data_IF_757154460035
#
_entry.id   IF_757154460035
#
_cell.length_a   1.000
_cell.length_b   1.000
_cell.length_c   1.000
_cell.angle_alpha   90.00
_cell.angle_beta   90.00
_cell.angle_gamma   90.00
#
_symmetry.space_group_name_H-M   'P 1'
#
loop_
_entity.id
_entity.type
_entity.pdbx_description
1 polymer ?
#
# COMPACT_ATOMS: atom_id res chain seq x y z
N UNK A 1 -23.14 7.01 -22.41
CA UNK A 1 -21.68 5.74 -21.79
C UNK A 1 -20.93 7.35 -21.04
N UNK A 2 -21.72 7.67 -20.00
CA UNK A 2 -21.57 8.52 -19.02
C UNK A 2 -20.34 7.79 -17.97
N UNK A 3 -19.26 8.70 -18.48
CA UNK A 3 -17.94 8.39 -17.39
C UNK A 3 -17.92 9.29 -16.46
N UNK A 4 -18.71 9.27 -15.36
CA UNK A 4 -18.44 9.63 -14.13
C UNK A 4 -17.04 8.54 -13.38
N UNK A 5 -16.08 9.37 -14.16
CA UNK A 5 -15.25 9.16 -13.07
C UNK A 5 -15.20 9.27 -12.01
N UNK A 6 -15.43 8.22 -11.12
CA UNK A 6 -15.60 8.38 -9.12
C UNK A 6 -14.06 9.62 -9.25
N UNK A 7 -14.42 10.70 -7.97
CA UNK A 7 -13.48 11.36 -7.85
C UNK A 7 -12.22 11.03 -7.33
N UNK A 8 -12.08 9.80 -6.69
CA UNK A 8 -10.55 9.15 -6.56
C UNK A 8 -10.15 8.57 -7.53
N UNK A 9 -10.54 8.37 -8.76
CA UNK A 9 -10.01 7.44 -10.08
C UNK A 9 -9.31 8.95 -10.98
N UNK A 10 -9.99 10.07 -10.68
CA UNK A 10 -9.58 11.15 -11.17
C UNK A 10 -8.44 11.40 -10.62
N UNK A 11 -8.20 11.39 -9.09
CA UNK A 11 -7.57 11.75 -8.19
C UNK A 11 -6.07 11.17 -8.67
N UNK A 12 -6.29 9.52 -9.06
CA UNK A 12 -5.49 8.43 -9.23
C UNK A 12 -5.07 8.96 -10.68
N UNK A 13 -5.84 9.12 -11.40
CA UNK A 13 -5.01 9.29 -12.82
C UNK A 13 -4.30 10.50 -13.15
N UNK A 14 -5.13 11.49 -12.36
CA UNK A 14 -3.87 12.79 -12.54
C UNK A 14 -2.76 12.73 -11.63
N UNK A 15 -2.15 12.13 -10.31
CA UNK A 15 -1.33 11.90 -9.84
C UNK A 15 -0.42 10.45 -11.34
N UNK A 16 -1.04 9.97 -11.31
CA UNK A 16 0.08 9.09 -12.35
C UNK A 16 0.63 10.26 -13.48
N UNK A 17 0.15 10.70 -14.05
CA UNK A 17 0.15 12.36 -15.38
C UNK A 17 1.12 13.04 -14.46
N UNK A 18 1.25 13.37 -13.31
CA UNK A 18 2.00 14.21 -12.50
C UNK A 18 3.39 13.30 -12.22
N UNK A 19 3.02 12.50 -12.00
CA UNK A 19 4.53 11.75 -11.62
C UNK A 19 5.32 11.66 -12.66
N UNK A 20 4.12 10.86 -14.21
CA UNK A 20 4.79 10.83 -15.22
C UNK A 20 6.05 11.65 -15.79
N UNK A 21 5.36 12.40 -15.45
CA UNK A 21 5.69 13.72 -16.24
C UNK A 21 6.79 14.94 -14.98
N UNK A 22 7.24 14.75 -14.10
CA UNK A 22 8.33 14.71 -13.54
C UNK A 22 9.28 14.01 -13.33
N UNK A 23 9.11 12.66 -13.47
CA UNK A 23 10.08 11.50 -13.96
C UNK A 23 10.71 11.78 -15.10
N UNK A 24 10.11 12.28 -16.59
CA UNK A 24 10.26 12.35 -17.82
C UNK A 24 11.37 13.97 -17.50
N UNK A 25 10.71 14.76 -17.13
CA UNK A 25 10.92 16.16 -16.60
C UNK A 25 13.00 15.92 -15.79
N UNK A 26 12.77 14.98 -14.75
CA UNK A 26 13.68 14.74 -13.80
C UNK A 26 15.10 13.93 -14.56
N UNK A 27 14.56 13.16 -16.09
CA UNK A 27 15.41 12.49 -16.79
C UNK A 27 15.87 13.43 -17.52
N UNK A 28 15.41 14.77 -18.33
CA UNK A 28 15.80 15.79 -18.75
C UNK A 28 17.00 17.04 -18.56
N UNK A 29 16.50 17.35 -16.99
CA UNK A 29 17.26 17.90 -15.95
C UNK A 29 18.45 16.99 -15.61
N UNK A 30 18.53 16.00 -15.40
CA UNK A 30 19.80 14.96 -15.07
C UNK A 30 20.58 15.23 -16.91
N UNK A 31 19.93 14.93 -17.20
CA UNK A 31 21.04 14.81 -19.04
C UNK A 31 22.02 16.32 -18.83
N UNK A 32 21.12 17.18 -18.40
CA UNK A 32 21.67 18.58 -18.63
C UNK A 32 22.64 19.08 -17.34
N UNK A 33 22.44 18.29 -16.11
CA UNK A 33 23.29 18.50 -14.96
C UNK A 33 24.42 18.58 -15.12
N UNK A 34 25.37 19.34 -14.94
CA UNK A 34 26.59 19.46 -14.88
C UNK A 34 27.05 19.98 -13.61
N UNK A 35 27.85 19.29 -12.58
CA UNK A 35 28.54 20.23 -11.48
C UNK A 35 29.78 21.33 -11.75
N UNK A 36 30.55 22.12 -11.13
CA UNK A 36 31.76 22.66 -11.15
C UNK A 36 32.99 21.57 -11.40
N UNK A 37 32.81 20.45 -10.87
CA UNK A 37 34.06 19.08 -10.66
C UNK A 37 33.43 18.47 -11.04
N UNK A 38 34.06 16.88 -11.59
CA UNK A 38 33.45 15.57 -11.87
C UNK A 38 33.48 14.88 -11.00
N UNK A 39 34.39 15.04 -9.88
CA UNK A 39 34.17 14.92 -8.25
C UNK A 39 32.68 15.17 -7.63
N UNK A 40 32.71 16.07 -8.00
CA UNK A 40 31.29 16.35 -7.00
C UNK A 40 29.73 15.33 -7.93
N UNK A 41 29.88 15.29 -9.49
CA UNK A 41 29.00 14.78 -10.29
C UNK A 41 29.11 12.98 -9.71
N UNK A 42 30.38 12.66 -9.53
CA UNK A 42 30.22 11.10 -9.11
C UNK A 42 29.53 10.91 -7.74
N UNK A 43 29.62 11.93 -6.23
CA UNK A 43 29.26 11.51 -5.40
C UNK A 43 27.60 12.17 -5.35
N UNK A 44 27.37 12.85 -6.19
CA UNK A 44 26.12 13.25 -6.53
C UNK A 44 25.34 11.81 -7.06
N UNK A 45 25.85 11.20 -8.02
CA UNK A 45 25.09 10.30 -8.80
C UNK A 45 25.08 8.84 -7.76
N UNK A 46 26.38 8.49 -7.18
CA UNK A 46 26.23 7.61 -6.62
C UNK A 46 25.49 7.88 -5.01
N UNK A 47 25.22 8.87 -4.44
CA UNK A 47 24.23 9.55 -3.52
C UNK A 47 22.73 9.16 -3.79
N UNK A 48 22.53 9.28 -4.89
CA UNK A 48 21.06 9.39 -5.66
C UNK A 48 20.73 8.10 -5.94
N UNK A 49 21.30 7.02 -6.15
CA UNK A 49 21.55 5.26 -6.27
C UNK A 49 21.10 5.24 -5.12
N UNK A 50 22.30 5.57 -4.38
CA UNK A 50 22.02 5.07 -2.57
C UNK A 50 20.76 5.48 -1.93
N UNK A 51 20.02 7.00 -2.09
CA UNK A 51 19.07 7.25 -1.57
C UNK A 51 18.19 6.67 -2.27
N UNK A 52 18.02 6.18 -3.75
CA UNK A 52 16.52 5.49 -4.43
C UNK A 52 16.36 4.35 -3.53
N UNK A 53 17.65 3.34 -3.12
CA UNK A 53 17.82 2.15 -2.96
C UNK A 53 16.64 2.01 -1.11
N UNK A 54 17.52 2.69 -0.60
CA UNK A 54 17.14 2.74 1.14
C UNK A 54 15.41 3.69 0.61
N UNK A 55 15.20 4.45 -0.02
CA UNK A 55 13.85 5.03 -0.15
C UNK A 55 13.12 3.59 -0.57
N UNK A 56 12.93 3.08 -1.55
CA UNK A 56 12.07 2.04 -2.12
C UNK A 56 12.29 1.02 -1.15
N UNK A 57 13.35 0.72 -0.40
CA UNK A 57 13.38 -0.02 0.49
C UNK A 57 13.10 -0.09 1.76
N UNK A 58 13.17 1.15 2.53
CA UNK A 58 12.52 1.76 3.79
C UNK A 58 10.97 2.32 3.81
N UNK A 59 10.63 2.73 2.20
CA UNK A 59 9.25 3.53 2.59
C UNK A 59 8.46 3.43 1.50
N UNK A 60 8.71 2.73 0.32
CA UNK A 60 8.15 1.99 -0.56
C UNK A 60 6.23 1.36 0.01
N UNK A 61 5.43 1.90 -0.43
CA UNK A 61 4.29 1.08 -0.30
C UNK A 61 3.70 1.20 1.49
N UNK A 62 4.13 2.11 2.59
CA UNK A 62 3.78 1.70 4.22
C UNK A 62 2.73 2.86 4.32
N UNK A 63 1.93 2.91 5.10
CA UNK A 63 0.97 3.37 5.72
C UNK A 63 1.51 5.04 6.35
N UNK A 64 2.57 4.74 6.74
CA UNK A 64 3.54 6.36 6.89
C UNK A 64 3.07 7.14 6.61
N UNK A 65 3.04 7.15 5.02
CA UNK A 65 2.64 8.27 4.37
C UNK A 65 1.12 8.72 4.33
N UNK A 66 0.09 7.85 4.77
CA UNK A 66 -0.89 8.18 5.11
C UNK A 66 -1.36 9.08 5.78
N UNK A 67 -0.94 9.63 6.91
CA UNK A 67 -0.36 10.43 8.14
C UNK A 67 0.00 11.72 7.65
N UNK A 68 0.54 12.05 6.28
CA UNK A 68 0.65 13.06 5.87
C UNK A 68 -0.14 13.35 4.42
N UNK A 69 -0.47 12.31 3.43
CA UNK A 69 -1.22 12.44 2.10
C UNK A 69 -2.57 12.29 2.27
N UNK A 70 -3.83 12.84 2.76
CA UNK A 70 -4.55 12.11 3.18
C UNK A 70 -5.47 11.86 1.87
N UNK A 71 -4.83 12.00 0.68
CA UNK A 71 -5.39 11.38 -0.79
C UNK A 71 -5.47 10.05 -1.12
N UNK A 72 -6.45 9.30 -1.65
CA UNK A 72 -6.50 8.34 -2.34
C UNK A 72 -5.51 7.98 -3.29
N UNK A 73 -4.68 9.25 -3.73
CA UNK A 73 -3.80 8.67 -4.36
C UNK A 73 -2.60 9.04 -3.70
N UNK A 74 -2.20 8.72 -2.08
CA UNK A 74 -1.23 8.83 -1.50
C UNK A 74 -0.19 7.32 -2.23
N UNK A 75 -0.36 6.35 -2.15
CA UNK A 75 0.61 5.40 -3.15
C UNK A 75 1.56 6.25 -4.34
N UNK A 76 0.70 7.54 -5.09
CA UNK A 76 1.85 7.78 -5.92
C UNK A 76 2.20 9.06 -5.16
N UNK A 77 1.55 9.97 -4.65
CA UNK A 77 2.34 10.92 -3.95
C UNK A 77 3.50 10.83 -3.20
N UNK A 78 3.70 9.64 -2.53
CA UNK A 78 4.69 9.46 -1.75
C UNK A 78 5.81 8.99 -2.47
N UNK A 79 5.54 8.78 -4.07
CA UNK A 79 6.71 7.75 -4.78
C UNK A 79 7.42 8.48 -5.22
N UNK A 80 8.60 9.09 -4.98
CA UNK A 80 9.60 9.72 -5.39
C UNK A 80 10.97 8.95 -6.24
N UNK A 81 10.87 7.79 -6.17
CA UNK A 81 11.68 6.73 -6.17
C UNK A 81 12.07 6.91 -7.86
N UNK A 82 10.63 6.91 -8.38
CA UNK A 82 10.80 6.79 -10.31
C UNK A 82 11.30 8.29 -10.56
N UNK A 83 11.58 9.35 -9.82
CA UNK A 83 11.84 11.15 -10.14
C UNK A 83 13.51 10.69 -10.19
N UNK A 84 13.93 9.90 -8.68
CA UNK A 84 15.46 10.27 -8.41
C UNK A 84 16.16 8.94 -9.43
N UNK A 85 15.34 7.76 -9.58
CA UNK A 85 15.78 7.09 -10.99
C UNK A 85 16.54 7.94 -12.45
N UNK A 86 15.13 8.04 -12.46
CA UNK A 86 14.71 9.26 -13.76
C UNK A 86 16.19 10.02 -14.05
N UNK A 87 16.40 10.53 -13.09
CA UNK A 87 17.18 11.96 -13.13
C UNK A 87 18.86 11.58 -12.98
N UNK A 88 19.00 10.40 -11.79
CA UNK A 88 19.93 9.53 -11.77
C UNK A 88 20.41 8.67 -13.43
N UNK A 89 19.30 8.44 -14.12
CA UNK A 89 19.68 7.62 -15.80
C UNK A 89 20.11 8.87 -16.94
N UNK A 90 19.38 10.12 -16.48
CA UNK A 90 20.24 11.04 -17.47
C UNK A 90 21.56 11.73 -17.07
N UNK A 91 21.91 11.68 -15.64
CA UNK A 91 23.45 11.91 -14.96
C UNK A 91 24.50 10.51 -15.78
N UNK A 92 23.71 9.16 -15.62
CA UNK A 92 24.57 7.98 -16.31
C UNK A 92 25.04 8.08 -17.63
N UNK A 93 24.68 9.28 -18.37
CA UNK A 93 24.91 8.86 -19.46
C UNK A 93 26.66 10.26 -19.74
N UNK A 94 26.62 11.28 -18.58
CA UNK A 94 28.24 11.76 -18.41
C UNK A 94 29.01 11.38 -17.48
N UNK A 95 28.40 10.66 -16.09
CA UNK A 95 29.15 10.06 -15.09
C UNK A 95 30.08 9.25 -15.58
N UNK A 96 31.61 9.79 -15.38
CA UNK A 96 32.65 10.20 -15.14
C UNK A 96 33.67 8.50 -14.70
N UNK A 97 32.99 7.94 -13.84
CA UNK A 97 33.69 6.62 -13.00
C UNK A 97 33.09 5.33 -14.15
N UNK A 98 31.66 5.67 -14.77
CA UNK A 98 31.38 4.65 -15.76
C UNK A 98 32.13 4.24 -17.51
N UNK A 99 32.95 3.52 -17.61
CA UNK A 99 32.96 3.08 -18.75
C UNK A 99 32.31 3.58 -19.62
N UNK A 100 32.56 4.55 -21.03
CA UNK A 100 31.74 5.08 -21.80
C UNK A 100 30.61 3.95 -22.57
N UNK A 101 31.09 2.54 -22.84
CA UNK A 101 30.02 1.64 -23.26
C UNK A 101 28.92 1.02 -22.29
N UNK A 102 29.26 1.20 -20.71
CA UNK A 102 28.40 0.86 -19.84
C UNK A 102 27.24 1.79 -19.43
N UNK A 103 27.39 3.44 -19.91
CA UNK A 103 26.35 4.17 -19.99
C UNK A 103 25.22 4.29 -20.28
N UNK A 104 25.23 4.02 -21.99
CA UNK A 104 23.55 3.98 -21.95
C UNK A 104 22.91 2.47 -21.49
N UNK A 105 23.47 1.62 -20.82
CA UNK A 105 22.99 0.37 -20.08
C UNK A 105 22.62 0.68 -18.66
N UNK A 106 23.38 1.40 -18.04
CA UNK A 106 23.02 1.99 -16.68
C UNK A 106 21.64 2.78 -16.67
N UNK A 107 21.55 3.83 -17.70
CA UNK A 107 20.40 4.58 -18.16
C UNK A 107 19.37 3.54 -18.29
N UNK A 108 19.66 2.81 -19.29
CA UNK A 108 18.35 2.03 -19.45
C UNK A 108 17.96 1.44 -18.48
N UNK A 109 18.61 0.90 -17.73
CA UNK A 109 18.20 -0.09 -16.54
C UNK A 109 17.57 0.63 -15.47
N UNK A 110 18.32 1.56 -15.30
CA UNK A 110 17.64 2.71 -14.09
C UNK A 110 16.00 3.63 -14.65
N UNK A 111 16.06 3.50 -15.98
CA UNK A 111 14.98 4.08 -16.64
C UNK A 111 13.57 2.93 -16.39
N UNK A 112 14.44 1.73 -16.70
CA UNK A 112 13.47 0.80 -16.58
C UNK A 112 12.65 0.29 -15.23
N UNK A 113 13.71 0.69 -14.27
CA UNK A 113 13.27 0.83 -12.86
C UNK A 113 12.20 1.86 -12.81
N UNK A 114 12.54 3.24 -13.23
CA UNK A 114 11.72 4.25 -13.01
C UNK A 114 10.30 4.30 -13.54
N UNK A 115 10.27 3.77 -14.63
CA UNK A 115 9.21 3.14 -15.71
C UNK A 115 8.53 1.77 -14.73
N UNK A 116 8.73 0.73 -14.19
CA UNK A 116 8.32 0.02 -13.57
C UNK A 116 7.82 0.58 -12.21
N UNK A 117 8.00 1.44 -11.49
CA UNK A 117 7.68 1.94 -10.30
C UNK A 117 6.53 2.38 -10.03
N UNK A 118 6.11 2.95 -11.24
CA UNK A 118 5.20 4.55 -12.22
C UNK A 118 4.14 3.21 -12.30
N UNK A 119 4.09 1.89 -13.27
CA UNK A 119 3.53 1.06 -13.77
C UNK A 119 2.65 -0.22 -12.77
N UNK A 120 3.99 -0.38 -12.01
CA UNK A 120 3.63 -1.89 -11.58
C UNK A 120 2.28 -2.03 -10.15
N UNK A 121 1.99 -0.37 -9.60
CA UNK A 121 1.03 -0.67 -8.48
C UNK A 121 -0.12 -0.71 -9.71
N UNK A 122 -0.81 0.07 -10.47
CA UNK A 122 -1.66 -0.30 -11.79
C UNK A 122 -1.89 -1.76 -12.64
N UNK A 123 -0.61 -1.84 -12.93
CA UNK A 123 -0.13 -2.90 -13.72
C UNK A 123 -0.67 -4.65 -12.90
N UNK A 124 -0.41 -4.52 -11.66
CA UNK A 124 -0.30 -5.39 -10.83
C UNK A 124 -1.62 -6.00 -11.05
N UNK A 125 -3.04 -5.74 -10.53
CA UNK A 125 -3.99 -6.56 -10.23
C UNK A 125 -4.70 -7.04 -11.95
N UNK A 126 -4.07 -6.00 -13.18
CA UNK A 126 -4.26 -6.41 -14.62
C UNK A 126 -3.41 -7.48 -14.87
N UNK A 127 -2.00 -7.73 -14.42
CA UNK A 127 -1.06 -8.90 -14.86
C UNK A 127 -1.27 -10.19 -13.96
N UNK A 128 -2.17 -10.11 -12.33
CA UNK A 128 -1.78 -11.23 -11.41
C UNK A 128 -3.53 -11.04 -10.47
N UNK A 129 -4.44 -11.01 -11.78
CA UNK A 129 -6.02 -10.92 -11.14
C UNK A 129 -6.20 -11.39 -10.04
N UNK A 130 -7.29 -11.30 -9.08
CA UNK A 130 -7.74 -12.16 -8.21
C UNK A 130 -8.45 -13.03 -8.79
N UNK A 131 -8.51 -14.51 -8.91
CA UNK A 131 -9.14 -15.90 -9.01
C UNK A 131 -11.00 -15.65 -7.97
N UNK A 132 -12.05 -15.06 -8.47
CA UNK A 132 -13.40 -15.43 -8.10
C UNK A 132 -14.19 -16.48 -8.62
N UNK A 133 -13.28 -17.78 -8.68
CA UNK A 133 -13.33 -18.79 -8.82
C UNK A 133 -15.09 -19.58 -8.29
N UNK A 134 -15.59 -19.09 -7.29
CA UNK A 134 -16.79 -19.70 -6.54
C UNK A 134 -17.78 -18.89 -6.86
N UNK A 135 -18.79 -20.16 -7.68
CA UNK A 135 -20.15 -19.58 -7.59
C UNK A 135 -20.90 -18.43 -7.43
N UNK A 136 -21.76 -17.66 -7.69
CA UNK A 136 -22.27 -16.29 -7.30
C UNK A 136 -23.44 -17.06 -6.67
N UNK A 137 -23.41 -17.67 -5.96
CA UNK A 137 -24.80 -17.28 -4.66
C UNK A 137 -24.97 -16.11 -4.52
N UNK A 138 -26.10 -15.27 -4.02
CA UNK A 138 -26.01 -14.09 -3.46
C UNK A 138 -25.74 -13.83 -1.78
N UNK A 139 -24.50 -14.58 -1.57
CA UNK A 139 -23.87 -15.00 -0.60
C UNK A 139 -23.03 -13.86 0.65
N UNK A 140 -23.86 -12.14 0.30
CA UNK A 140 -23.66 -11.60 1.23
C UNK A 140 -24.57 -11.53 3.09
N UNK A 141 -24.97 -12.45 2.77
CA UNK A 141 -25.33 -12.90 4.41
C UNK A 141 -24.50 -14.34 4.59
N UNK A 142 -24.36 -15.37 3.81
CA UNK A 142 -23.36 -16.95 4.13
C UNK A 142 -21.98 -16.24 4.35
N UNK A 143 -21.37 -15.37 3.61
CA UNK A 143 -19.70 -15.22 3.95
C UNK A 143 -19.89 -14.30 5.50
N UNK A 144 -21.18 -14.12 5.76
CA UNK A 144 -20.88 -13.41 7.59
C UNK A 144 -20.87 -14.55 8.54
N UNK A 145 -19.77 -14.23 9.54
CA UNK A 145 -19.61 -15.20 10.75
C UNK A 145 -19.44 -14.15 11.95
N UNK A 146 -20.67 -14.02 12.59
CA UNK A 146 -20.75 -13.58 14.15
C UNK A 146 -20.71 -12.18 13.71
N UNK A 147 -20.52 -11.20 12.60
CA UNK A 147 -20.43 -10.19 12.47
C UNK A 147 -19.28 -9.51 11.87
N UNK A 148 -18.67 -10.78 11.36
CA UNK A 148 -17.34 -10.30 10.72
C UNK A 148 -17.77 -11.08 9.15
N UNK A 149 -16.92 -10.66 8.22
CA UNK A 149 -17.07 -10.92 6.87
C UNK A 149 -15.95 -11.65 6.51
N UNK A 150 -16.04 -12.80 6.06
CA UNK A 150 -15.28 -13.86 5.71
C UNK A 150 -14.83 -13.66 4.02
N UNK A 151 -13.47 -13.85 3.76
CA UNK A 151 -12.58 -13.58 2.78
C UNK A 151 -13.34 -14.83 1.57
N UNK A 152 -13.39 -14.15 0.76
CA UNK A 152 -13.39 -15.24 -0.83
C UNK A 152 -12.48 -15.90 -0.82
N UNK A 153 -11.76 -15.38 -1.43
CA UNK A 153 -9.98 -15.49 -1.57
C UNK A 153 -8.79 -15.70 -0.71
N UNK A 154 -8.27 -16.39 -0.76
CA UNK A 154 -6.83 -16.46 0.13
C UNK A 154 -6.04 -15.26 -0.01
N UNK A 155 -5.74 -14.33 -0.77
CA UNK A 155 -5.20 -13.31 -1.09
C UNK A 155 -6.00 -11.83 -0.84
N UNK A 156 -7.49 -12.30 -0.24
CA UNK A 156 -9.11 -10.85 -0.30
C UNK A 156 -8.65 -10.54 1.43
N UNK A 157 -8.01 -11.09 2.20
CA UNK A 157 -7.87 -10.76 3.47
C UNK A 157 -7.84 -9.19 3.64
N UNK A 158 -7.34 -8.25 2.98
CA UNK A 158 -7.38 -6.71 3.31
C UNK A 158 -8.81 -6.36 2.80
N UNK A 159 -9.38 -6.29 1.67
CA UNK A 159 -10.48 -6.42 1.31
C UNK A 159 -11.63 -6.30 1.96
N UNK A 160 -11.71 -8.02 2.87
CA UNK A 160 -12.92 -8.33 3.26
C UNK A 160 -12.93 -7.79 5.33
N UNK A 161 -11.65 -7.68 5.43
CA UNK A 161 -11.40 -6.70 6.78
C UNK A 161 -12.09 -5.50 6.67
N UNK A 162 -11.59 -4.93 5.51
CA UNK A 162 -11.98 -3.33 5.49
C UNK A 162 -13.99 -3.50 5.36
N UNK A 163 -14.38 -4.86 4.36
CA UNK A 163 -15.81 -4.80 4.76
C UNK A 163 -16.45 -4.86 6.01
N UNK A 164 -15.80 -5.46 6.83
CA UNK A 164 -16.28 -5.75 8.20
C UNK A 164 -16.13 -4.54 8.78
N UNK A 165 -15.04 -3.19 8.89
CA UNK A 165 -14.94 -1.85 9.33
C UNK A 165 -15.75 -1.31 8.66
N UNK A 166 -16.37 -1.03 7.72
CA UNK A 166 -17.06 -0.75 6.54
C UNK A 166 -18.84 -0.40 7.42
N UNK A 167 -19.02 -1.88 7.34
CA UNK A 167 -20.08 -2.52 7.84
C UNK A 167 -20.36 -2.01 9.14
N UNK A 168 -19.49 -2.18 10.14
CA UNK A 168 -19.45 -1.61 11.34
C UNK A 168 -19.40 -0.28 11.59
N UNK A 169 -19.44 0.63 10.64
CA UNK A 169 -19.53 2.04 10.26
C UNK A 169 -20.95 2.26 9.74
N UNK A 170 -21.77 1.52 9.71
CA UNK A 170 -22.83 1.48 8.86
C UNK A 170 -22.49 1.71 7.05
N UNK A 171 -21.96 1.02 6.85
CA UNK A 171 -21.53 1.70 5.19
C UNK A 171 -21.72 0.03 4.39
N UNK A 172 -22.55 -0.16 3.65
CA UNK A 172 -22.46 -1.46 2.89
C UNK A 172 -21.38 -1.57 2.02
N UNK A 173 -20.49 -2.43 1.02
CA UNK A 173 -19.66 -2.54 0.36
C UNK A 173 -20.21 -3.96 -0.16
N UNK A 174 -19.28 -3.95 -1.18
CA UNK A 174 -18.99 -5.18 -1.69
C UNK A 174 -17.53 -5.60 -1.87
N UNK A 175 -16.98 -7.18 -1.09
CA UNK A 175 -15.50 -7.18 -1.30
C UNK A 175 -14.65 -7.25 -2.87
N UNK A 176 -15.45 -7.49 -3.46
CA UNK A 176 -14.86 -7.58 -4.84
C UNK A 176 -14.55 -6.06 -5.35
N UNK A 177 -15.94 -5.07 -5.26
CA UNK A 177 -15.80 -3.82 -5.55
C UNK A 177 -14.59 -2.93 -4.89
N UNK A 178 -14.12 -3.38 -3.53
CA UNK A 178 -13.03 -2.88 -2.20
C UNK A 178 -12.26 -3.24 -2.36
N UNK A 179 -11.82 -4.75 -3.37
CA UNK A 179 -10.91 -4.96 -3.81
C UNK A 179 -10.16 -4.48 -5.21
N UNK A 180 -10.91 -4.00 -5.94
CA UNK A 180 -10.53 -2.81 -6.81
C UNK A 180 -10.14 -2.25 -7.02
N UNK A 181 -11.15 -1.03 -5.81
CA UNK A 181 -10.66 -0.09 -5.24
C UNK A 181 -9.07 -0.34 -4.27
N UNK A 182 -8.90 -1.10 -3.93
CA UNK A 182 -7.53 -1.01 -3.13
C UNK A 182 -6.39 -1.55 -3.99
N UNK A 183 -7.10 -2.04 -5.45
CA UNK A 183 -6.00 -2.41 -6.16
C UNK A 183 -5.13 -3.68 -5.95
N UNK A 184 -6.48 -4.56 -5.32
CA UNK A 184 -5.70 -6.11 -4.66
C UNK A 184 -5.44 -6.97 -5.91
N UNK A 185 -4.36 -7.65 -5.88
CA UNK A 185 -4.14 -8.96 -6.95
C UNK A 185 -4.04 -10.13 -6.19
N UNK A 186 -3.82 -11.51 -6.84
CA UNK A 186 -3.56 -12.61 -6.04
C UNK A 186 -2.01 -12.80 -5.32
N UNK A 187 -1.24 -11.72 -5.58
CA UNK A 187 -0.33 -11.62 -4.91
C UNK A 187 -0.39 -10.74 -3.08
N UNK A 188 -1.70 -10.51 -3.54
CA UNK A 188 -2.26 -9.81 -1.95
C UNK A 188 -2.59 -7.85 -2.01
N UNK A 189 -2.94 -7.27 -0.95
CA UNK A 189 -2.64 -6.07 -1.16
C UNK A 189 -1.96 -5.29 -0.13
N UNK A 190 -1.63 -4.09 -1.25
CA UNK A 190 -0.52 -3.14 -0.34
C UNK A 190 -1.38 -2.11 0.55
N UNK A 191 -0.56 -2.11 1.65
CA UNK A 191 -1.18 -1.13 2.70
C UNK A 191 -1.62 0.42 2.14
N UNK A 192 -0.93 1.44 1.37
CA UNK A 192 -1.42 1.99 0.91
C UNK A 192 -2.59 1.78 -0.43
N UNK A 193 -2.26 0.61 -0.96
CA UNK A 193 -4.01 0.41 -1.74
C UNK A 193 -5.06 -0.08 -1.14
N UNK A 194 -5.10 -0.87 0.34
CA UNK A 194 -6.09 -0.40 1.08
C UNK A 194 -6.63 0.81 1.94
N UNK A 195 -5.62 1.69 2.05
CA UNK A 195 -5.89 3.06 2.33
C UNK A 195 -6.49 3.54 1.25
N UNK A 196 -6.47 3.51 0.04
CA UNK A 196 -7.03 3.93 -1.36
C UNK A 196 -8.30 3.31 -0.99
N UNK A 197 -8.73 1.89 -1.23
CA UNK A 197 -10.34 1.31 -1.32
C UNK A 197 -10.94 1.93 -0.10
N UNK A 198 -10.72 2.07 1.22
CA UNK A 198 -11.25 2.07 2.45
C UNK A 198 -11.76 3.91 2.21
N UNK A 199 -10.87 5.35 1.90
CA UNK A 199 -10.81 6.64 1.46
C UNK A 199 -11.78 6.79 0.53
N UNK A 200 -11.95 6.03 -1.06
CA UNK A 200 -12.85 5.86 -2.06
C UNK A 200 -13.81 5.81 -1.47
N UNK A 201 -14.03 5.04 -0.39
CA UNK A 201 -16.26 4.20 0.01
C UNK A 201 -16.14 5.34 1.02
N UNK A 202 -15.07 5.17 2.11
CA UNK A 202 -15.35 6.39 3.26
C UNK A 202 -15.96 7.87 2.73
N UNK A 203 -15.89 8.54 1.60
CA UNK A 203 -15.35 9.58 0.80
C UNK A 203 -16.81 9.67 0.70
N UNK A 204 -17.92 8.64 -0.01
CA UNK A 204 -19.01 8.12 -0.50
C UNK A 204 -19.85 8.98 0.14
N UNK A 205 -19.60 8.09 2.02
CA UNK A 205 -20.68 8.47 3.00
C UNK A 205 -20.24 9.40 4.21
N UNK A 206 -19.84 10.84 3.39
CA UNK A 206 -19.04 11.41 4.79
C UNK A 206 -17.75 11.15 5.84
N UNK A 207 -17.73 10.30 5.52
CA UNK A 207 -16.38 9.56 6.51
C UNK A 207 -14.63 10.11 6.01
N UNK A 208 -13.96 9.58 6.61
CA UNK A 208 -12.57 10.06 6.65
C UNK A 208 -12.25 8.87 6.81
N UNK A 209 -11.32 8.07 5.66
CA UNK A 209 -10.11 6.66 6.53
C UNK A 209 -8.82 7.63 6.85
N UNK A 210 -8.60 7.36 8.21
CA UNK A 210 -7.38 7.64 8.32
C UNK A 210 -6.61 6.64 9.41
N UNK A 211 -5.07 7.00 9.59
CA UNK A 211 -4.33 6.25 10.16
C UNK A 211 -4.30 6.29 11.62
N UNK A 212 -4.40 5.02 11.81
CA UNK A 212 -4.55 4.59 13.99
C UNK A 212 -3.36 4.97 14.50
N UNK A 213 -3.48 5.23 15.96
CA UNK A 213 -2.04 5.21 16.74
C UNK A 213 -1.34 3.86 16.21
N UNK A 214 -0.02 4.04 16.68
CA UNK A 214 0.74 2.89 16.51
C UNK A 214 0.63 2.02 18.17
N UNK A 215 0.29 2.91 18.98
CA UNK A 215 0.19 2.00 20.26
C UNK A 215 -1.44 1.93 20.40
N UNK A 216 -1.83 0.45 20.42
CA UNK A 216 -2.89 0.05 20.31
C UNK A 216 -4.17 0.49 21.52
N UNK A 217 -2.79 0.63 22.72
CA UNK A 217 -3.63 0.89 24.44
C UNK A 217 -4.13 2.79 23.99
N UNK A 218 -3.59 3.14 23.25
CA UNK A 218 -4.34 4.75 23.17
C UNK A 218 -5.50 4.09 21.95
N UNK A 219 -6.37 3.68 21.24
CA UNK A 219 -7.46 3.29 20.62
C UNK A 219 -8.40 3.66 20.84
N UNK A 220 -8.73 2.68 21.98
CA UNK A 220 -9.93 3.03 23.01
C UNK A 220 -10.06 4.54 23.31
N UNK A 221 -9.32 4.94 23.80
CA UNK A 221 -9.09 6.88 24.38
C UNK A 221 -9.05 7.65 23.44
N UNK A 222 -8.65 7.55 22.04
CA UNK A 222 -8.99 8.25 20.83
C UNK A 222 -10.15 8.00 20.03
N UNK A 223 -11.18 6.89 20.59
CA UNK A 223 -12.32 6.92 19.46
C UNK A 223 -11.30 5.75 17.93
N UNK A 224 -10.45 5.38 18.37
CA UNK A 224 -10.19 4.55 16.90
C UNK A 224 -10.41 3.31 17.12
N UNK A 225 -11.48 3.08 17.21
CA UNK A 225 -11.90 1.68 17.05
C UNK A 225 -13.45 1.56 16.27
N UNK A 226 -14.34 0.73 15.71
CA UNK A 226 -13.37 -0.06 15.00
C UNK A 226 -11.89 0.08 14.12
N UNK A 227 -11.40 -0.62 13.92
CA UNK A 227 -10.17 -0.15 12.80
C UNK A 227 -9.96 -1.42 12.24
N UNK A 228 -9.48 -1.64 11.19
CA UNK A 228 -8.40 -2.36 10.13
C UNK A 228 -6.92 -2.46 10.22
N UNK A 229 -6.39 -3.18 11.19
CA UNK A 229 -5.19 -3.25 11.90
C UNK A 229 -3.92 -4.77 11.05
N UNK A 230 -3.05 -4.46 9.99
CA UNK A 230 -2.02 -5.12 9.57
C UNK A 230 -1.52 -6.02 10.83
N UNK A 231 -1.02 -7.40 10.75
CA UNK A 231 -0.88 -8.09 11.34
C UNK A 231 0.02 -8.99 11.20
N UNK A 232 1.28 -10.11 11.86
CA UNK A 232 2.28 -11.09 10.90
C UNK A 232 1.43 -12.12 12.08
N UNK A 233 1.55 -13.44 11.10
CA UNK A 233 1.01 -14.60 11.26
C UNK A 233 1.88 -15.26 10.85
N UNK A 234 2.78 -16.56 11.73
CA UNK A 234 4.26 -16.91 11.85
C UNK A 234 5.27 -16.16 12.65
N UNK A 235 5.57 -17.01 13.53
CA UNK A 235 6.78 -18.25 13.44
C UNK A 235 6.08 -19.28 14.32
N UNK A 236 5.75 -20.05 14.61
CA UNK A 236 5.93 -21.50 15.10
C UNK A 236 6.15 -22.40 14.21
N UNK A 237 7.27 -22.79 13.53
CA UNK A 237 7.96 -23.72 12.79
C UNK A 237 8.28 -23.51 11.40
N UNK A 238 9.47 -23.93 11.14
CA UNK A 238 10.72 -23.69 10.43
C UNK A 238 10.04 -23.79 8.85
N UNK A 239 10.21 -22.24 8.24
CA UNK A 239 11.33 -22.38 7.01
C UNK A 239 11.22 -21.11 6.48
N UNK A 240 12.68 -19.97 6.76
CA UNK A 240 12.44 -19.18 6.13
C UNK A 240 13.30 -18.73 4.64
N UNK A 241 12.29 -19.45 3.99
CA UNK A 241 12.17 -19.35 2.36
C UNK A 241 11.60 -18.07 1.84
N UNK A 242 11.75 -16.99 2.21
CA UNK A 242 11.22 -15.50 1.81
C UNK A 242 11.92 -14.84 0.93
N UNK A 243 11.67 -15.25 0.01
CA UNK A 243 12.70 -14.99 -1.41
C UNK A 243 12.53 -13.52 -2.20
N UNK A 244 12.21 -12.63 -1.06
CA UNK A 244 11.74 -11.56 -2.04
C UNK A 244 13.09 -10.60 -2.11
N UNK A 245 13.57 -10.93 -2.87
CA UNK A 245 14.92 -10.15 -3.55
C UNK A 245 14.65 -8.62 -4.17
N UNK A 246 13.54 -8.24 -3.76
CA UNK A 246 12.98 -6.80 -3.39
C UNK A 246 11.88 -6.87 -2.65
N UNK A 247 12.31 -6.33 -1.02
CA UNK A 247 11.50 -5.23 -0.72
C UNK A 247 10.39 -5.54 -0.06
N UNK A 248 10.01 -7.00 -0.19
CA UNK A 248 9.10 -7.36 0.80
C UNK A 248 8.93 -7.80 1.97
N UNK A 249 8.64 -6.60 2.83
CA UNK A 249 8.08 -6.69 4.66
C UNK A 249 7.18 -8.04 4.10
N UNK A 250 6.93 -9.36 4.43
CA UNK A 250 5.85 -9.73 5.03
C UNK A 250 4.46 -9.26 5.74
N UNK A 251 3.62 -8.64 5.10
CA UNK A 251 2.53 -8.47 5.48
C UNK A 251 1.87 -9.74 5.65
N UNK A 252 1.54 -10.41 7.06
CA UNK A 252 1.18 -11.78 7.26
C UNK A 252 -0.03 -12.03 7.04
N UNK A 253 -0.99 -10.82 7.22
CA UNK A 253 -2.62 -10.76 7.74
C UNK A 253 -2.72 -9.57 7.51
N UNK A 254 -4.57 -9.16 7.67
CA UNK A 254 -5.07 -8.08 7.37
C UNK A 254 -6.32 -8.41 8.65
N UNK A 255 -6.97 -7.84 9.75
CA UNK A 255 -7.37 -8.44 10.33
C UNK A 255 -8.62 -6.74 10.77
N UNK A 256 -9.90 -6.89 11.53
CA UNK A 256 -10.20 -5.85 12.10
C UNK A 256 -10.66 -6.17 13.61
N UNK A 257 -9.74 -4.73 14.21
CA UNK A 257 -10.13 -4.84 15.51
C UNK A 257 -11.31 -4.11 16.13
N UNK A 258 -12.35 -4.62 16.67
CA UNK A 258 -13.60 -4.38 16.44
C UNK A 258 -13.74 -4.06 17.63
N UNK A 259 -13.16 -3.79 19.04
CA UNK A 259 -13.02 -3.43 20.07
C UNK A 259 -12.59 -4.55 21.29
N UNK A 260 -12.44 -4.11 22.75
CA UNK A 260 -12.33 -4.63 23.91
C UNK A 260 -13.84 -5.38 24.77
N UNK A 261 -14.04 -6.90 24.92
CA UNK A 261 -14.19 -7.23 26.24
C UNK A 261 -14.43 -6.97 27.16
N UNK A 262 -15.36 -7.12 27.91
CA UNK A 262 -15.01 -6.48 29.79
C UNK A 262 -14.13 -7.30 30.31
N UNK A 263 -13.72 -8.32 30.03
CA UNK A 263 -11.94 -9.33 30.85
C UNK A 263 -10.80 -8.38 29.82
N UNK A 264 -10.65 -7.10 29.10
CA UNK A 264 -9.92 -6.92 28.42
C UNK A 264 -8.97 -7.28 27.38
N UNK A 265 -9.72 -8.29 26.91
CA UNK A 265 -9.24 -8.85 25.37
C UNK A 265 -9.40 -8.27 24.32
N UNK A 266 -8.61 -7.99 23.10
CA UNK A 266 -8.97 -7.66 21.90
C UNK A 266 -10.18 -8.36 21.47
N UNK A 267 -11.38 -7.74 20.73
CA UNK A 267 -11.99 -8.54 19.69
C UNK A 267 -11.66 -8.28 18.45
N UNK A 268 -11.42 -9.46 17.85
CA UNK A 268 -10.32 -9.66 16.59
C UNK A 268 -11.57 -10.15 15.34
N UNK A 269 -11.84 -9.46 14.10
CA UNK A 269 -12.76 -10.14 13.25
C UNK A 269 -11.61 -10.38 12.04
N UNK A 270 -11.16 -11.75 12.04
CA UNK A 270 -10.32 -12.19 11.21
C UNK A 270 -11.04 -12.79 10.20
N UNK A 271 -10.89 -12.07 8.95
CA UNK A 271 -11.91 -12.70 7.60
C UNK A 271 -10.97 -14.29 7.30
N UNK A 272 -10.11 -14.72 8.23
CA UNK A 272 -10.01 -16.30 7.41
C UNK A 272 -10.77 -16.95 8.26
N UNK A 273 -10.84 -16.73 9.68
CA UNK A 273 -11.71 -18.17 10.65
C UNK A 273 -12.69 -17.01 11.55
N UNK A 274 -13.54 -15.88 11.57
CA UNK A 274 -14.08 -14.99 11.72
C UNK A 274 -13.69 -14.63 12.93
N UNK A 275 -14.57 -14.88 14.02
CA UNK A 275 -14.09 -13.41 15.86
C UNK A 275 -13.55 -14.31 16.64
N UNK A 276 -12.40 -13.58 16.57
CA UNK A 276 -11.54 -14.35 18.03
C UNK A 276 -11.33 -13.57 19.01
N UNK A 277 -10.59 -13.96 19.80
CA UNK A 277 -10.05 -12.57 21.35
C UNK A 277 -8.58 -13.12 20.97
N UNK A 278 -7.75 -11.79 21.26
CA UNK A 278 -6.14 -11.99 21.73
C UNK A 278 -6.32 -11.24 23.12
N UNK A 279 -5.08 -11.61 23.55
CA UNK A 279 -4.76 -10.60 24.78
C UNK A 279 -4.10 -9.40 24.30
N UNK A 280 -4.01 -8.37 25.20
CA UNK A 280 -2.89 -7.76 24.88
C UNK A 280 -1.38 -7.76 24.32
N UNK A 281 -0.46 -8.65 25.16
CA UNK A 281 0.33 -9.06 24.97
C UNK A 281 0.52 -9.47 23.43
N UNK A 282 -0.81 -10.64 22.99
CA UNK A 282 -0.64 -11.06 21.71
C UNK A 282 -0.95 -10.35 20.57
N UNK A 283 -1.72 -9.28 20.89
CA UNK A 283 -1.94 -8.08 19.97
C UNK A 283 -0.66 -7.46 19.65
N UNK A 284 0.25 -7.03 20.28
CA UNK A 284 1.33 -6.21 20.83
C UNK A 284 2.54 -7.05 19.77
N UNK A 285 2.45 -8.31 20.25
CA UNK A 285 3.23 -9.08 19.20
C UNK A 285 3.17 -9.16 17.52
N UNK A 286 1.93 -9.50 17.31
CA UNK A 286 1.48 -9.51 15.91
C UNK A 286 1.55 -8.20 15.28
N UNK A 287 1.22 -7.00 16.19
CA UNK A 287 0.53 -5.66 14.92
C UNK A 287 2.43 -5.13 14.36
N UNK A 288 1.82 -4.62 13.19
CA UNK A 288 2.53 -4.02 12.37
C UNK A 288 3.15 -3.06 13.13
N UNK A 289 2.48 -1.92 13.60
CA UNK A 289 2.52 -0.12 14.08
C UNK A 289 1.52 0.13 12.59
N UNK A 290 0.58 -0.73 12.36
CA UNK A 290 -0.06 0.14 10.94
C UNK A 290 -1.58 -0.24 10.91
N UNK A 291 -2.35 0.69 11.97
CA UNK A 291 -3.96 0.56 11.42
C UNK A 291 -4.77 1.38 10.54
N UNK A 292 -5.88 1.15 10.32
CA UNK A 292 -6.39 2.38 9.39
C UNK A 292 -7.99 2.13 10.20
N UNK A 293 -8.96 3.38 10.68
CA UNK A 293 -9.79 3.64 11.19
C UNK A 293 -10.74 4.70 10.71
N UNK A 294 -11.78 4.87 10.53
CA UNK A 294 -12.69 5.70 10.05
C UNK A 294 -13.11 6.65 11.05
N UNK A 295 -13.19 8.09 10.19
CA UNK A 295 -13.27 8.97 11.29
C UNK A 295 -14.67 9.67 10.33
N UNK A 296 -15.75 10.60 11.32
CA UNK A 296 -16.44 11.44 11.04
C UNK A 296 -15.77 13.04 10.05
N UNK A 297 -16.36 12.99 9.34
CA UNK A 297 -15.45 14.50 8.81
C UNK A 297 -14.98 16.00 9.03
#
# INVERSE_FOLDING_TARGET
MDLEFARPDLELSLAVIVVTLMTLGAYRLGCRFQSASERSDRWVFLGLVGISFLFAWSFFGRLIWAEAITSSAALYWSNVTPVVLAFSAGMAGHAVDLRRNFRPAVAGIMMTLAVAFVITPIARPVLFPLDWDQPREPQWMSQWHDGVYIQSNSASCAPAAAVTLLDRSGIKADEQDLAKSCLSSSLGTAPLGLYRGLSTVAHQHDRKAKVASRNPSLWLEKGQLPNVALVRFGLTGDNPQDNGFLGNVTVGHVVTVLGQTDGGRWLIGDPAVGKVSWSDEELRRRFTGEAIYLADQ
#
